data_IF_715210682384
#
_entry.id   IF_715210682384
#
_cell.length_a   1.000
_cell.length_b   1.000
_cell.length_c   1.000
_cell.angle_alpha   90.00
_cell.angle_beta   90.00
_cell.angle_gamma   90.00
#
_symmetry.space_group_name_H-M   'P 1'
#
loop_
_entity.id
_entity.type
_entity.pdbx_description
1 polymer ?
#
# COMPACT_ATOMS: atom_id res chain seq x y z
N UNK A 1 22.88 19.36 -10.08
CA UNK A 1 22.12 19.85 -9.61
C UNK A 1 20.78 19.00 -10.24
N UNK A 2 21.12 17.56 -9.31
CA UNK A 2 19.63 16.62 -9.18
C UNK A 2 19.69 16.13 -8.05
N UNK A 3 18.96 16.49 -7.93
CA UNK A 3 18.58 16.46 -6.06
C UNK A 3 18.27 14.78 -5.84
N UNK A 4 19.24 14.05 -5.05
CA UNK A 4 19.13 12.79 -4.73
C UNK A 4 17.89 12.92 -3.59
N UNK A 5 16.62 12.46 -4.12
CA UNK A 5 15.63 12.90 -2.50
C UNK A 5 15.71 11.41 -2.03
N UNK A 6 16.50 11.04 -1.33
CA UNK A 6 16.66 10.10 -0.05
C UNK A 6 15.44 11.01 0.72
N UNK A 7 14.16 10.28 0.95
CA UNK A 7 12.62 10.81 1.57
C UNK A 7 12.92 9.28 2.41
N UNK A 8 13.52 9.53 3.67
CA UNK A 8 13.09 8.67 4.76
C UNK A 8 11.75 8.68 4.87
N UNK A 9 10.92 8.02 4.27
CA UNK A 9 9.36 7.72 4.57
C UNK A 9 8.85 6.58 5.81
N UNK A 10 9.08 7.13 6.84
CA UNK A 10 8.53 6.26 7.85
C UNK A 10 7.41 7.13 8.57
N UNK A 11 6.33 6.38 8.68
CA UNK A 11 6.14 4.77 8.48
C UNK A 11 5.23 4.14 7.44
N UNK A 12 6.36 2.81 7.20
CA UNK A 12 5.21 1.70 6.30
C UNK A 12 4.37 1.10 6.92
N UNK A 13 3.71 0.77 5.95
CA UNK A 13 2.28 -0.11 6.44
C UNK A 13 2.26 -1.66 5.86
N UNK A 14 1.75 -2.84 6.20
CA UNK A 14 1.18 -4.31 6.12
C UNK A 14 -0.66 -3.72 6.21
N UNK A 15 -0.81 -4.38 5.28
CA UNK A 15 -2.39 -4.80 4.64
C UNK A 15 -2.79 -5.83 4.78
N UNK A 16 -3.69 -6.14 5.95
CA UNK A 16 -4.49 -7.25 6.49
C UNK A 16 -5.77 -7.28 6.21
N UNK A 17 -6.15 -8.04 5.23
CA UNK A 17 -7.34 -8.47 4.67
C UNK A 17 -8.05 -9.36 4.85
N UNK A 18 -9.54 -9.32 5.59
CA UNK A 18 -10.70 -10.06 5.94
C UNK A 18 -11.04 -11.16 4.67
N UNK A 19 -10.79 -11.44 4.73
CA UNK A 19 -11.09 -12.98 2.80
C UNK A 19 -12.64 -13.16 3.16
N UNK A 20 -13.28 -13.51 3.96
CA UNK A 20 -15.05 -13.40 4.37
C UNK A 20 -15.73 -12.62 3.95
N UNK A 21 -14.72 -11.41 3.70
CA UNK A 21 -15.70 -10.05 3.92
C UNK A 21 -15.23 -9.11 2.86
N UNK A 22 -14.08 -9.58 2.04
CA UNK A 22 -14.03 -8.75 0.96
C UNK A 22 -14.83 -9.64 -0.16
N UNK A 23 -15.51 -8.34 -0.68
CA UNK A 23 -16.16 -8.48 -2.31
C UNK A 23 -15.76 -8.64 -3.50
N UNK A 24 -14.25 -8.20 -3.37
CA UNK A 24 -13.26 -7.91 -4.60
C UNK A 24 -13.98 -6.81 -5.67
N UNK A 25 -14.55 -5.67 -4.89
CA UNK A 25 -15.36 -4.46 -5.92
C UNK A 25 -13.86 -3.91 -6.15
N UNK A 26 -12.66 -3.93 -5.83
CA UNK A 26 -11.53 -3.30 -6.07
C UNK A 26 -11.31 -1.55 -5.90
N UNK A 27 -12.30 -0.96 -4.91
CA UNK A 27 -12.71 0.33 -4.77
C UNK A 27 -11.00 0.96 -4.24
N UNK A 28 -10.27 0.06 -3.17
CA UNK A 28 -9.16 0.16 -2.50
C UNK A 28 -8.09 0.21 -3.46
N UNK A 29 -7.21 -1.10 -4.45
CA UNK A 29 -6.61 -0.78 -5.73
C UNK A 29 -7.03 0.32 -6.53
N UNK A 30 -8.04 1.03 -6.84
CA UNK A 30 -8.19 2.10 -7.55
C UNK A 30 -7.82 3.41 -6.80
N UNK A 31 -8.12 3.66 -5.77
CA UNK A 31 -7.52 4.43 -4.63
C UNK A 31 -6.44 4.60 -4.25
N UNK A 32 -5.21 3.56 -4.51
CA UNK A 32 -4.29 3.28 -3.90
C UNK A 32 -3.36 4.56 -4.42
N UNK A 33 -2.61 5.01 -3.92
CA UNK A 33 -2.12 6.64 -4.76
C UNK A 33 -0.82 5.79 -5.08
N UNK A 34 -0.23 5.33 -4.26
CA UNK A 34 1.12 4.17 -4.68
C UNK A 34 1.23 2.98 -5.53
N UNK A 35 -0.03 2.96 -5.48
CA UNK A 35 -0.46 1.31 -6.50
C UNK A 35 0.04 -0.24 -5.20
N UNK A 36 -0.28 0.13 -4.33
CA UNK A 36 0.32 -0.23 -3.23
C UNK A 36 -0.49 -2.13 -3.00
N UNK A 37 -1.32 -1.89 -3.75
CA UNK A 37 -2.63 -3.10 -3.80
C UNK A 37 -2.92 -3.54 -5.07
N UNK A 38 -3.46 -4.67 -5.29
CA UNK A 38 -3.34 -5.41 -6.48
C UNK A 38 -4.95 -6.50 -6.25
N UNK A 39 -5.86 -6.59 -7.41
CA UNK A 39 -6.81 -7.73 -7.40
C UNK A 39 -6.41 -8.94 -7.89
N UNK A 40 -6.30 -10.18 -7.21
CA UNK A 40 -6.11 -11.49 -7.30
C UNK A 40 -7.08 -12.09 -6.83
N UNK A 41 -7.69 -13.08 -7.96
CA UNK A 41 -8.59 -13.93 -7.63
C UNK A 41 -9.80 -13.83 -6.69
N UNK A 42 -10.46 -12.58 -7.15
CA UNK A 42 -11.81 -11.95 -6.41
C UNK A 42 -11.10 -11.52 -5.08
N UNK A 43 -9.80 -11.14 -4.12
CA UNK A 43 -9.15 -10.55 -3.40
C UNK A 43 -8.09 -9.36 -3.60
N UNK A 44 -7.87 -8.99 -2.38
CA UNK A 44 -7.10 -7.46 -2.63
C UNK A 44 -5.92 -8.71 -1.72
N UNK A 45 -4.57 -8.15 -2.74
CA UNK A 45 -2.96 -8.61 -2.13
C UNK A 45 -2.30 -6.44 -2.20
N UNK A 46 -1.46 -7.11 -0.91
CA UNK A 46 -0.53 -6.12 -1.08
C UNK A 46 0.99 -6.41 -2.32
N UNK A 47 1.23 -5.87 -2.86
CA UNK A 47 2.09 -5.78 -3.80
C UNK A 47 3.16 -4.61 -3.90
N UNK A 48 3.22 -3.70 -3.48
CA UNK A 48 4.01 -2.60 -2.76
C UNK A 48 4.07 -2.01 -1.38
N UNK A 49 4.85 -0.82 -1.65
CA UNK A 49 5.23 -0.23 -0.23
C UNK A 49 3.72 0.49 0.10
N UNK A 50 2.65 0.45 1.12
CA UNK A 50 2.03 1.04 1.59
C UNK A 50 2.68 2.04 2.50
N UNK A 51 2.26 3.44 1.55
CA UNK A 51 2.74 5.12 2.82
C UNK A 51 1.28 4.90 4.03
N UNK A 52 0.88 4.13 4.44
CA UNK A 52 -0.20 4.38 5.70
C UNK A 52 -1.46 5.49 5.07
N UNK A 53 -1.52 5.83 3.94
CA UNK A 53 -2.27 6.91 3.67
C UNK A 53 -3.94 6.69 4.30
N UNK A 54 -4.08 5.44 4.73
CA UNK A 54 -5.63 4.80 5.20
C UNK A 54 -7.02 4.96 4.03
N UNK A 55 -6.29 5.34 2.58
CA UNK A 55 -7.36 5.41 1.88
C UNK A 55 -8.36 3.90 2.17
N UNK A 56 -7.75 3.11 1.58
CA UNK A 56 -8.61 1.75 1.11
C UNK A 56 -9.02 1.45 2.41
N UNK A 57 -8.67 1.59 3.99
CA UNK A 57 -9.55 1.53 5.13
C UNK A 57 -10.42 2.22 4.66
N UNK A 58 -10.73 3.71 4.51
CA UNK A 58 -12.08 4.59 4.25
C UNK A 58 -12.77 4.38 3.21
N UNK A 59 -12.53 3.66 2.37
CA UNK A 59 -13.40 3.19 1.08
C UNK A 59 -14.17 2.33 1.22
N UNK A 60 -13.67 1.24 2.11
CA UNK A 60 -14.24 0.15 2.15
C UNK A 60 -15.22 -0.21 2.75
N UNK A 61 -16.39 -0.27 2.27
CA UNK A 61 -17.67 -0.48 3.29
C UNK A 61 -18.01 -1.93 3.87
N UNK A 62 -16.96 -2.68 3.59
CA UNK A 62 -17.15 -4.27 3.84
C UNK A 62 -16.41 -4.09 5.21
N UNK A 63 -15.63 -3.15 5.01
CA UNK A 63 -14.47 -2.86 6.26
C UNK A 63 -13.64 -4.41 6.65
N UNK A 64 -13.16 -4.85 5.30
CA UNK A 64 -12.28 -5.59 5.13
C UNK A 64 -11.04 -5.71 5.04
N UNK A 65 -10.23 -4.16 5.10
CA UNK A 65 -9.08 -3.86 5.39
C UNK A 65 -8.27 -3.10 6.73
N UNK A 66 -7.37 -3.76 6.98
CA UNK A 66 -6.86 -3.37 8.28
C UNK A 66 -5.50 -2.74 7.99
N UNK A 67 -5.00 -1.99 8.08
CA UNK A 67 -3.66 -1.01 8.07
C UNK A 67 -2.80 -1.73 9.25
N UNK A 68 -2.05 -2.07 9.54
CA UNK A 68 -0.98 -2.00 10.54
C UNK A 68 0.36 -1.48 10.45
N UNK A 69 0.94 -0.16 10.85
CA UNK A 69 2.47 0.60 10.84
C UNK A 69 3.26 -0.81 11.28
N UNK A 70 4.13 -0.65 10.27
CA UNK A 70 5.21 -1.70 10.45
C UNK A 70 6.73 -0.96 10.61
N UNK A 71 7.84 -1.48 10.85
CA UNK A 71 8.76 -0.09 11.03
C UNK A 71 9.45 -1.03 9.60
N UNK A 72 10.25 -0.37 8.54
CA UNK A 72 11.09 -0.75 7.71
C UNK A 72 12.48 -0.87 8.18
N UNK A 73 13.06 -1.84 7.46
CA UNK A 73 14.59 -1.51 8.05
C UNK A 73 15.43 -0.77 7.27
N UNK A 74 16.46 -0.41 8.40
CA UNK A 74 16.59 1.34 8.32
C UNK A 74 17.05 1.53 6.63
N UNK A 75 17.57 0.61 5.36
CA UNK A 75 18.27 0.50 4.12
C UNK A 75 17.25 0.95 3.29
N UNK A 76 15.99 0.96 3.04
CA UNK A 76 14.68 1.08 2.08
C UNK A 76 15.11 2.17 0.98
N UNK A 77 15.27 2.24 0.24
CA UNK A 77 15.00 3.12 -1.10
C UNK A 77 14.00 3.14 -1.38
N UNK A 78 13.06 3.78 -1.38
CA UNK A 78 11.07 3.53 -2.58
C UNK A 78 10.97 4.56 -2.99
N UNK A 79 11.06 4.76 -3.73
CA UNK A 79 10.97 5.86 -5.59
C UNK A 79 9.31 5.85 -5.52
N UNK A 80 8.89 6.42 -4.78
CA UNK A 80 7.41 6.57 -5.06
C UNK A 80 7.31 8.06 -5.97
N UNK A 81 7.88 8.33 -6.85
CA UNK A 81 7.87 9.12 -7.59
C UNK A 81 7.09 8.99 -9.20
N UNK A 82 7.69 7.42 -9.39
CA UNK A 82 7.45 6.42 -10.63
C UNK A 82 6.09 5.26 -10.17
N UNK A 83 5.19 5.66 -9.65
CA UNK A 83 4.02 4.41 -9.56
C UNK A 83 4.22 3.05 -9.30
N UNK A 84 5.50 2.64 -9.16
CA UNK A 84 5.48 1.34 -8.35
C UNK A 84 7.40 0.53 -8.85
N UNK A 85 8.35 1.80 -8.09
CA UNK A 85 9.76 1.46 -8.50
C UNK A 85 10.55 1.38 -7.18
N UNK A 86 10.40 0.07 -6.30
CA UNK A 86 11.10 -0.60 -5.05
C UNK A 86 12.74 -1.11 -6.19
N UNK A 87 13.61 -0.32 -5.86
CA UNK A 87 14.95 -1.22 -5.88
C UNK A 87 15.44 -1.24 -4.59
N UNK A 88 15.66 -2.84 -4.94
CA UNK A 88 16.72 -3.26 -3.62
C UNK A 88 18.28 -3.22 -4.29
#
# INVERSE_FOLDING_TARGET
MTGEISVKFYPCGSVRLSKDRCTGCGDCVKLCPVNALKLEDGTVVQVGVCVVCLGCMAVCKERAIQVDVVECPEELEVDVTSKNNVNV
#
